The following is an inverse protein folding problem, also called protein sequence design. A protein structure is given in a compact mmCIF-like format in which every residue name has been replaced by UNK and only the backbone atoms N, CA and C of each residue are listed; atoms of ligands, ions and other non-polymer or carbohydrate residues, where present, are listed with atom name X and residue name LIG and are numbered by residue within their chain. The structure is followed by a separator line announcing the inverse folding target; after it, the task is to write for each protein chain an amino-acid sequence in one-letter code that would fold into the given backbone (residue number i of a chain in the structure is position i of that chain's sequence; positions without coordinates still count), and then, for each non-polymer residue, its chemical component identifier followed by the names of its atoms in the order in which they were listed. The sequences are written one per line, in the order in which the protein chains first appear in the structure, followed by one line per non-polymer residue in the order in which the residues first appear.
data_IF_753593556284
#
_entry.id   IF_753593556284
#
_cell.length_a   1.000
_cell.length_b   1.000
_cell.length_c   1.000
_cell.angle_alpha   90.00
_cell.angle_beta   90.00
_cell.angle_gamma   90.00
#
_symmetry.space_group_name_H-M   'P 1'
#
loop_
_entity.id
_entity.type
_entity.pdbx_description
1 polymer ?
#
# COMPACT_ATOMS: atom_id res chain seq x y z
N UNK A 1 -11.42 0.97 -15.73
CA UNK A 1 -11.41 1.15 -14.31
C UNK A 1 -9.80 1.30 -13.64
N UNK A 2 -9.16 2.50 -13.52
CA UNK A 2 -7.58 2.00 -13.12
C UNK A 2 -7.87 1.97 -12.10
N UNK A 3 -5.91 1.06 -11.55
CA UNK A 3 -6.14 0.68 -10.76
C UNK A 3 -6.17 1.21 -9.07
N UNK A 4 -5.72 2.80 -9.60
CA UNK A 4 -5.67 3.79 -8.23
C UNK A 4 -7.49 4.20 -7.80
N UNK A 5 -8.00 4.18 -8.87
CA UNK A 5 -9.08 4.30 -8.64
C UNK A 5 -10.26 2.96 -8.25
N UNK A 6 -9.95 1.98 -8.28
CA UNK A 6 -10.55 0.83 -7.70
C UNK A 6 -10.05 0.71 -6.13
N UNK A 7 -8.60 1.09 -6.17
CA UNK A 7 -7.84 1.00 -4.57
C UNK A 7 -8.67 2.07 -3.92
N UNK A 8 -8.59 3.49 -4.48
CA UNK A 8 -9.40 4.40 -3.16
C UNK A 8 -10.63 4.23 -3.63
N UNK A 9 -11.39 3.40 -3.87
CA UNK A 9 -12.78 3.31 -3.97
C UNK A 9 -12.97 2.47 -2.65
N UNK A 10 -11.99 1.13 -2.48
CA UNK A 10 -11.88 0.42 -1.23
C UNK A 10 -11.49 1.13 -0.01
N UNK A 11 -10.66 2.17 -0.10
CA UNK A 11 -9.93 2.95 1.28
C UNK A 11 -11.65 4.05 1.47
N UNK A 12 -11.79 4.13 0.58
CA UNK A 12 -12.97 5.43 1.20
C UNK A 12 -14.41 4.53 1.64
N UNK A 13 -14.45 3.13 1.06
CA UNK A 13 -15.86 2.26 1.46
C UNK A 13 -15.21 1.40 3.56
N UNK A 14 -13.73 1.49 2.86
CA UNK A 14 -13.32 0.46 4.52
C UNK A 14 -13.01 1.95 6.04
N UNK A 15 -13.31 3.13 5.18
CA UNK A 15 -13.31 4.72 6.08
C UNK A 15 -15.00 4.51 6.52
N UNK A 16 -15.95 4.33 5.92
CA UNK A 16 -17.05 4.89 5.74
C UNK A 16 -17.69 3.60 7.15
N UNK A 17 -17.55 2.53 6.31
CA UNK A 17 -17.54 1.27 7.66
C UNK A 17 -17.01 1.44 8.58
N UNK A 18 -15.77 2.10 9.22
CA UNK A 18 -15.27 2.10 10.01
C UNK A 18 -15.85 3.47 10.74
N UNK A 19 -16.32 4.50 10.17
CA UNK A 19 -17.26 5.61 10.43
C UNK A 19 -18.73 5.24 11.49
N UNK A 20 -19.26 4.15 10.46
CA UNK A 20 -20.60 3.55 10.50
C UNK A 20 -20.49 2.55 12.19
N UNK A 21 -19.61 2.30 12.19
CA UNK A 21 -19.12 1.24 13.31
C UNK A 21 -19.01 1.57 14.52
N UNK A 22 -17.85 3.01 14.23
CA UNK A 22 -17.83 3.83 15.80
C UNK A 22 -19.14 4.12 15.89
N UNK A 23 -20.19 4.85 15.42
CA UNK A 23 -21.82 5.65 15.49
C UNK A 23 -22.49 4.74 16.25
N UNK A 24 -22.37 3.14 15.36
CA UNK A 24 -23.60 2.64 15.92
C UNK A 24 -23.16 1.70 17.28
N UNK A 25 -21.52 1.14 17.56
CA UNK A 25 -21.15 0.99 18.76
C UNK A 25 -20.64 2.06 19.92
N UNK A 26 -20.95 2.70 19.11
CA UNK A 26 -20.07 4.26 20.31
C UNK A 26 -18.60 4.22 20.96
N UNK A 27 -18.24 3.46 20.48
CA UNK A 27 -16.95 3.22 21.38
C UNK A 27 -15.98 4.65 21.32
N UNK A 28 -16.18 5.34 20.28
CA UNK A 28 -15.58 6.40 19.80
C UNK A 28 -16.44 8.02 20.37
N UNK A 29 -17.39 7.38 21.32
CA UNK A 29 -18.35 8.55 21.96
C UNK A 29 -17.95 9.15 22.51
N UNK A 30 -17.62 10.87 22.43
CA UNK A 30 -17.47 11.69 23.55
C UNK A 30 -18.02 11.22 24.55
N UNK A 31 -18.96 11.22 24.65
CA UNK A 31 -18.96 10.96 26.49
C UNK A 31 -18.36 10.03 27.12
N UNK A 32 -17.82 8.93 25.97
CA UNK A 32 -17.28 8.24 26.78
C UNK A 32 -15.44 8.24 27.35
N UNK A 33 -15.29 8.73 26.23
CA UNK A 33 -13.36 8.62 25.95
C UNK A 33 -13.23 10.45 25.46
N UNK A 34 -14.21 11.67 25.62
CA UNK A 34 -13.73 12.70 25.12
C UNK A 34 -13.70 13.27 24.02
N UNK A 35 -13.76 14.41 23.67
CA UNK A 35 -13.56 15.34 22.34
C UNK A 35 -12.88 15.34 21.72
N UNK A 36 -11.86 15.15 22.68
CA UNK A 36 -10.20 15.34 22.05
C UNK A 36 -10.02 13.59 21.44
N UNK A 37 -10.24 13.04 22.32
CA UNK A 37 -9.71 11.26 21.57
C UNK A 37 -10.97 10.91 20.81
N UNK A 38 -11.90 11.16 20.48
CA UNK A 38 -13.08 11.43 19.56
C UNK A 38 -12.10 11.43 18.30
N UNK A 39 -12.28 12.44 17.80
CA UNK A 39 -11.17 13.43 17.13
C UNK A 39 -10.27 12.80 16.64
N UNK A 40 -8.86 12.52 17.67
CA UNK A 40 -8.21 12.00 17.34
C UNK A 40 -7.97 10.35 16.86
N UNK A 41 -8.97 9.86 16.97
CA UNK A 41 -8.99 8.44 16.75
C UNK A 41 -9.73 8.44 14.82
N UNK A 42 -10.59 9.56 14.44
CA UNK A 42 -11.30 9.33 13.09
C UNK A 42 -10.06 10.24 12.51
N UNK A 43 -9.43 10.46 12.86
CA UNK A 43 -8.31 11.27 12.19
C UNK A 43 -7.39 10.33 11.96
N UNK A 44 -6.70 9.55 12.77
CA UNK A 44 -6.12 8.14 12.76
C UNK A 44 -6.29 7.17 11.67
N UNK A 45 -7.58 6.88 12.18
CA UNK A 45 -7.97 5.99 11.26
C UNK A 45 -7.92 6.13 9.97
N UNK A 46 -8.82 7.86 9.38
CA UNK A 46 -8.01 7.94 7.96
C UNK A 46 -6.88 8.26 7.55
N UNK A 47 -5.71 8.43 8.25
CA UNK A 47 -4.26 8.57 8.02
C UNK A 47 -3.81 7.16 8.03
N UNK A 48 -4.50 5.81 8.40
CA UNK A 48 -3.92 4.57 8.64
C UNK A 48 -4.69 3.98 7.37
N UNK A 49 -5.64 4.24 6.96
CA UNK A 49 -6.62 3.77 5.50
C UNK A 49 -5.72 4.33 4.15
N UNK A 50 -5.65 5.67 4.44
CA UNK A 50 -4.54 6.37 3.51
C UNK A 50 -3.28 5.95 3.21
N UNK A 51 -2.92 5.63 4.36
CA UNK A 51 -1.02 4.83 4.36
C UNK A 51 -1.46 3.31 3.76
N UNK A 52 -2.38 3.05 4.10
CA UNK A 52 -2.33 1.62 3.19
C UNK A 52 -3.00 1.57 1.78
N UNK A 53 -3.69 2.58 1.88
CA UNK A 53 -4.09 3.16 -0.09
C UNK A 53 -2.14 3.32 -0.49
N UNK A 54 -1.97 3.85 -0.33
CA UNK A 54 -0.62 4.76 -0.60
C UNK A 54 0.35 3.30 -0.92
N UNK A 55 0.65 2.18 0.07
CA UNK A 55 1.46 1.85 0.26
C UNK A 55 1.06 0.39 -0.60
N UNK A 56 -0.17 0.48 -0.92
CA UNK A 56 -0.80 -0.72 -1.69
C UNK A 56 -0.69 0.16 -3.65
N UNK A 57 -0.68 1.10 -3.60
CA UNK A 57 -0.34 1.25 -5.07
C UNK A 57 1.05 1.89 -5.07
N UNK A 58 1.83 2.15 -4.76
CA UNK A 58 3.64 1.62 -4.68
C UNK A 58 3.32 0.30 -4.63
N UNK A 59 2.94 -0.77 -3.99
CA UNK A 59 3.35 -2.15 -4.32
C UNK A 59 2.68 -2.41 -5.84
N UNK A 60 1.39 -2.19 -6.68
CA UNK A 60 1.15 -2.73 -7.75
C UNK A 60 1.95 -1.96 -8.81
N UNK A 61 2.42 -0.76 -8.56
CA UNK A 61 3.79 0.03 -9.60
C UNK A 61 5.09 -1.18 -9.72
N UNK A 62 5.11 -1.32 -8.01
CA UNK A 62 6.50 -1.95 -8.44
C UNK A 62 6.28 -3.60 -9.46
N UNK A 63 4.86 -4.30 -9.07
CA UNK A 63 4.82 -5.58 -8.98
C UNK A 63 4.68 -5.32 -11.03
N UNK A 64 3.77 -3.90 -11.45
CA UNK A 64 3.86 -3.68 -12.63
C UNK A 64 5.25 -3.79 -13.58
N UNK A 65 5.91 -2.58 -13.07
CA UNK A 65 7.24 -2.47 -13.58
C UNK A 65 8.18 -3.89 -13.62
N UNK A 66 8.19 -4.59 -12.29
CA UNK A 66 8.76 -5.62 -12.49
C UNK A 66 8.61 -7.23 -13.47
N UNK A 67 7.53 -6.92 -13.69
CA UNK A 67 6.16 -7.49 -14.92
C UNK A 67 7.12 -7.49 -16.16
N UNK A 68 6.90 -5.99 -16.44
CA UNK A 68 7.13 -5.07 -17.94
C UNK A 68 8.58 -5.85 -17.82
N UNK A 69 9.42 -5.77 -17.13
CA UNK A 69 11.39 -5.81 -17.36
C UNK A 69 11.16 -7.37 -17.38
N UNK A 70 10.25 -8.16 -16.91
CA UNK A 70 10.48 -9.71 -17.13
C UNK A 70 11.74 -10.21 -15.45
N UNK A 71 11.49 -9.39 -14.16
CA UNK A 71 11.88 -9.66 -13.73
C UNK A 71 11.66 -11.10 -12.11
N UNK A 72 12.34 -11.32 -11.91
CA UNK A 72 12.01 -12.17 -10.73
C UNK A 72 12.00 -11.19 -9.23
N UNK A 73 11.16 -12.32 -8.47
CA UNK A 73 11.83 -12.17 -7.38
C UNK A 73 13.02 -12.17 -6.29
N UNK A 74 13.81 -13.24 -6.61
CA UNK A 74 14.97 -13.09 -6.13
C UNK A 74 16.00 -11.81 -7.10
N UNK A 75 15.52 -11.37 -8.23
CA UNK A 75 16.20 -10.17 -8.55
C UNK A 75 15.57 -8.49 -8.03
N UNK A 76 14.20 -8.76 -7.31
CA UNK A 76 14.00 -7.79 -6.74
C UNK A 76 14.67 -7.87 -5.44
N UNK A 77 14.47 -8.89 -4.79
CA UNK A 77 15.50 -9.31 -3.53
C UNK A 77 16.71 -8.32 -3.98
N UNK A 78 18.06 -8.85 -4.95
CA UNK A 78 19.41 -8.25 -5.44
C UNK A 78 19.25 -6.78 -4.82
N UNK A 79 17.86 -5.63 -5.70
CA UNK A 79 17.73 -4.31 -5.42
C UNK A 79 17.88 -3.79 -4.31
N UNK A 80 17.47 -4.90 -3.29
CA UNK A 80 17.34 -4.06 -1.61
C UNK A 80 18.29 -4.12 -1.32
N UNK A 81 18.66 -3.01 -0.42
CA UNK A 81 19.88 -2.76 0.91
C UNK A 81 19.35 -3.38 2.26
N UNK A 82 20.19 -4.33 3.15
CA UNK A 82 19.51 -4.80 4.21
C UNK A 82 18.41 -5.46 3.57
N UNK A 83 18.50 -6.50 3.18
CA UNK A 83 16.70 -7.38 3.48
C UNK A 83 16.58 -8.16 4.43
N UNK A 84 16.13 -8.20 5.44
CA UNK A 84 16.10 -9.46 6.39
C UNK A 84 15.15 -10.50 5.89
N UNK A 85 15.34 -11.79 6.30
CA UNK A 85 15.24 -12.52 6.16
C UNK A 85 14.06 -12.85 6.45
N UNK A 86 13.24 -12.37 7.55
CA UNK A 86 11.57 -12.20 7.68
C UNK A 86 10.88 -11.51 6.95
N UNK A 87 11.62 -10.83 5.61
CA UNK A 87 11.01 -9.76 4.82
C UNK A 87 10.35 -10.67 3.43
N UNK A 88 9.34 -10.55 3.09
CA UNK A 88 9.10 -11.52 1.68
C UNK A 88 8.56 -10.66 0.74
N UNK A 89 9.66 -10.39 -0.13
CA UNK A 89 9.38 -9.71 -1.16
C UNK A 89 8.73 -10.01 -1.86
N UNK A 90 8.26 -8.85 -2.56
CA UNK A 90 7.24 -8.83 -3.77
C UNK A 90 7.49 -9.54 -4.56
N UNK A 91 6.65 -10.84 -5.18
CA UNK A 91 6.58 -11.64 -6.31
C UNK A 91 5.79 -11.03 -7.66
N UNK A 92 6.46 -10.52 -8.98
CA UNK A 92 5.89 -10.31 -10.19
C UNK A 92 4.95 -11.62 -10.16
N UNK A 93 5.39 -13.05 -9.69
CA UNK A 93 4.88 -14.03 -10.75
C UNK A 93 3.35 -14.77 -10.29
N UNK A 94 3.28 -14.19 -9.02
CA UNK A 94 2.00 -14.14 -8.47
C UNK A 94 1.24 -13.65 -8.85
N UNK A 95 -0.10 -13.57 -8.91
CA UNK A 95 -1.37 -13.24 -8.76
C UNK A 95 -1.92 -12.73 -7.08
N UNK A 96 -0.73 -11.84 -6.99
CA UNK A 96 -1.01 -10.68 -5.25
C UNK A 96 -1.51 -9.40 -6.11
N UNK A 97 -3.02 -9.57 -5.10
CA UNK A 97 -3.80 -8.42 -5.70
C UNK A 97 -3.54 -7.44 -4.23
N UNK A 98 -2.91 -7.33 -3.15
CA UNK A 98 -3.10 -6.82 -2.41
C UNK A 98 -1.55 -6.82 -1.30
N UNK A 99 -1.17 -5.73 -1.44
CA UNK A 99 0.31 -5.74 -0.84
C UNK A 99 -0.12 -6.34 0.86
N UNK A 100 1.38 -7.16 1.12
CA UNK A 100 1.36 -7.99 2.08
C UNK A 100 1.56 -7.03 3.22
N UNK A 101 0.90 -6.55 3.67
CA UNK A 101 0.45 -5.24 4.63
C UNK A 101 1.41 -5.40 6.01
N UNK A 102 1.85 -6.67 6.11
CA UNK A 102 2.85 -6.47 7.42
C UNK A 102 4.46 -6.91 6.97
N UNK A 103 4.57 -7.93 5.92
CA UNK A 103 5.75 -8.75 5.64
C UNK A 103 7.04 -7.93 4.91
N UNK A 104 6.18 -6.42 4.21
CA UNK A 104 7.32 -5.68 3.74
C UNK A 104 7.35 -4.84 3.94
N UNK A 105 8.11 -3.71 3.75
CA UNK A 105 8.47 -2.28 4.41
C UNK A 105 8.06 -1.14 3.22
N UNK A 106 7.53 -0.42 3.62
CA UNK A 106 7.18 0.51 1.94
C UNK A 106 8.21 1.44 2.12
N UNK A 107 9.74 1.57 2.67
CA UNK A 107 10.87 1.81 2.31
C UNK A 107 11.33 0.92 0.98
N UNK A 108 11.45 -0.24 1.30
CA UNK A 108 11.76 -1.41 0.59
C UNK A 108 10.85 -0.99 -1.06
N UNK A 109 9.69 -0.53 -0.89
CA UNK A 109 9.42 -1.05 -2.04
C UNK A 109 9.70 0.54 -2.79
N UNK A 110 9.84 1.98 -1.89
CA UNK A 110 10.20 2.90 -2.51
C UNK A 110 11.30 3.09 -3.34
N UNK A 111 12.04 2.46 -2.50
CA UNK A 111 13.70 1.89 -3.31
C UNK A 111 13.52 0.96 -4.49
N UNK A 112 12.26 0.23 -4.87
CA UNK A 112 12.32 -0.65 -5.69
C UNK A 112 11.48 -0.06 -6.69
N UNK A 113 10.46 0.86 -6.47
CA UNK A 113 9.98 1.78 -7.31
C UNK A 113 10.62 2.84 -7.85
N UNK A 114 11.82 3.22 -7.26
CA UNK A 114 12.86 4.31 -7.68
C UNK A 114 13.62 3.77 -8.82
N UNK A 115 14.10 1.92 -8.69
CA UNK A 115 15.09 1.86 -9.37
C UNK A 115 14.38 1.13 -10.36
N UNK A 116 13.04 0.61 -10.63
CA UNK A 116 12.46 -0.22 -11.70
C UNK A 116 12.03 0.70 -12.71
N UNK A 117 11.06 2.46 -11.93
CA UNK A 117 11.04 3.10 -12.87
C UNK A 117 12.11 3.95 -13.54
N UNK A 118 13.04 3.93 -13.14
CA UNK A 118 14.28 4.73 -13.91
C UNK A 118 14.38 3.59 -15.30
N UNK A 119 14.73 1.97 -14.82
CA UNK A 119 15.10 0.89 -15.76
C UNK A 119 14.12 0.94 -16.45
N UNK A 120 12.72 1.01 -16.33
CA UNK A 120 11.90 1.11 -17.19
C UNK A 120 11.28 2.45 -17.95
N UNK A 121 11.81 3.60 -17.79
CA UNK A 121 11.74 4.81 -18.60
C UNK A 121 13.00 4.67 -19.49
N UNK A 122 13.75 4.01 -19.01
CA UNK A 122 15.27 3.58 -20.00
C UNK A 122 14.84 2.84 -20.95
N UNK A 123 14.26 2.05 -20.99
CA UNK A 123 13.29 0.79 -21.54
C UNK A 123 12.59 1.33 -22.48
N UNK A 124 11.81 2.36 -22.17
CA UNK A 124 10.74 2.98 -22.97
C UNK A 124 9.49 2.31 -22.53
N UNK A 125 9.16 1.22 -21.13
CA UNK A 125 8.10 0.79 -21.19
C UNK A 125 6.96 1.79 -20.36
N UNK A 126 5.84 1.71 -20.51
CA UNK A 126 4.45 2.59 -20.51
C UNK A 126 4.41 2.57 -19.30
N UNK A 127 4.20 3.76 -18.55
CA UNK A 127 4.07 4.02 -17.29
C UNK A 127 2.75 3.53 -16.73
N UNK A 128 2.75 3.31 -15.15
CA UNK A 128 1.98 2.70 -14.69
C UNK A 128 0.74 3.68 -14.31
N UNK A 129 -0.93 3.35 -15.23
CA UNK A 129 -1.75 3.94 -15.20
C UNK A 129 -2.86 3.54 -13.93
#
# INVERSE_FOLDING_TARGET
MSTKFKLTLISILTYCIFVFLAIFLGFLSPAKIGITWTVFWYIAAAGIVYYLWFKNLVFQKVIYYARQLKLTQTDLAKMLPNLKESQVVPDPNKTNLIAPLFNFPLQGLDILNTKLSKQATEQGIKPFK
#
